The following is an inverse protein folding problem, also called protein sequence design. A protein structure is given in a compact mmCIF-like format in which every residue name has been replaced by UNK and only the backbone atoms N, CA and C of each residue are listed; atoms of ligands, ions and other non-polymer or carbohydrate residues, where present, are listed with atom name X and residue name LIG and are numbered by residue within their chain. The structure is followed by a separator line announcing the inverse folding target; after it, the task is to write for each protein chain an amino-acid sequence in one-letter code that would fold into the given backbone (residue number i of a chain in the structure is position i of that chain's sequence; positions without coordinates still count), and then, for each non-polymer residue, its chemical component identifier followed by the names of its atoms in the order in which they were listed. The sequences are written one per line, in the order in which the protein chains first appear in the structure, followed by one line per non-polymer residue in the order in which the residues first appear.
data_IF_190875191940
#
_entry.id   IF_190875191940
#
_cell.length_a   1.000
_cell.length_b   1.000
_cell.length_c   1.000
_cell.angle_alpha   90.00
_cell.angle_beta   90.00
_cell.angle_gamma   90.00
#
_symmetry.space_group_name_H-M   'P 1'
#
loop_
_entity.id
_entity.type
_entity.pdbx_description
1 polymer ?
#
# COMPACT_ATOMS: atom_id res chain seq x y z
N UNK A 1 -4.33 -8.73 4.77
CA UNK A 1 -5.88 -8.61 4.11
C UNK A 1 -6.37 -9.33 3.75
N UNK A 2 -5.84 -10.69 2.77
CA UNK A 2 -6.48 -11.75 2.61
C UNK A 2 -7.38 -12.41 3.73
N UNK A 3 -7.04 -12.37 4.76
CA UNK A 3 -8.19 -13.40 6.12
C UNK A 3 -8.93 -12.13 6.37
N UNK A 4 -8.68 -11.18 6.69
CA UNK A 4 -9.74 -10.10 6.95
C UNK A 4 -11.13 -9.97 6.10
N UNK A 5 -10.39 -9.82 5.09
CA UNK A 5 -11.45 -9.85 3.52
C UNK A 5 -12.40 -10.92 3.35
N UNK A 6 -12.09 -12.35 3.97
CA UNK A 6 -12.79 -13.44 3.98
C UNK A 6 -13.65 -13.83 5.19
N UNK A 7 -13.08 -13.03 6.80
CA UNK A 7 -14.15 -12.87 7.94
C UNK A 7 -15.24 -11.97 7.35
N UNK A 8 -15.15 -10.66 6.50
CA UNK A 8 -15.74 -9.74 6.44
C UNK A 8 -17.01 -10.48 6.00
N UNK A 9 -16.56 -10.91 4.57
CA UNK A 9 -17.57 -11.77 4.00
C UNK A 9 -18.51 -12.84 4.60
N UNK A 10 -17.67 -13.39 5.52
CA UNK A 10 -18.19 -14.23 6.70
C UNK A 10 -19.34 -13.61 7.67
N UNK A 11 -19.70 -12.10 7.50
CA UNK A 11 -20.08 -11.69 8.35
C UNK A 11 -19.74 -11.18 9.35
N UNK A 12 -18.15 -11.02 9.62
CA UNK A 12 -17.55 -10.76 11.02
C UNK A 12 -17.56 -9.09 10.16
N UNK A 13 -16.87 -8.51 11.59
CA UNK A 13 -17.33 -6.80 12.09
C UNK A 13 -15.63 -6.55 12.32
N UNK A 14 -15.38 -5.65 11.36
CA UNK A 14 -14.08 -4.45 11.91
C UNK A 14 -14.29 -4.37 13.32
N UNK A 15 -13.71 -4.01 14.45
CA UNK A 15 -13.83 -2.56 15.54
C UNK A 15 -12.20 -2.56 16.01
N UNK A 16 -12.00 -1.44 16.11
CA UNK A 16 -10.84 -0.46 16.81
C UNK A 16 -10.79 -0.49 18.43
N UNK A 17 -9.67 -1.51 18.73
CA UNK A 17 -9.69 -1.44 19.67
C UNK A 17 -8.20 -0.50 20.42
N UNK A 18 -8.19 0.86 21.12
CA UNK A 18 -7.38 1.27 21.37
C UNK A 18 -6.33 0.76 22.69
N UNK A 19 -6.21 -0.24 23.17
CA UNK A 19 -5.60 -0.79 24.09
C UNK A 19 -5.00 -1.86 23.48
N UNK A 20 -4.95 -2.04 22.71
CA UNK A 20 -3.94 -3.38 21.39
C UNK A 20 -2.79 -2.70 21.13
N UNK A 21 -1.86 -1.98 21.92
CA UNK A 21 -0.72 -1.43 21.50
C UNK A 21 0.29 -2.39 20.90
N UNK A 22 1.02 -2.20 20.05
CA UNK A 22 2.27 -2.46 19.65
C UNK A 22 3.54 -1.95 19.20
N UNK A 23 4.18 -2.15 19.24
CA UNK A 23 5.67 -1.63 18.90
C UNK A 23 6.26 -1.62 17.20
N UNK A 24 6.17 -0.63 16.68
CA UNK A 24 6.76 -0.51 15.29
C UNK A 24 7.83 -0.16 15.35
N UNK A 25 8.89 -1.46 14.32
CA UNK A 25 10.65 -0.50 14.48
C UNK A 25 10.56 -0.50 12.54
N UNK A 26 9.90 0.24 11.80
CA UNK A 26 10.67 0.53 10.29
C UNK A 26 10.33 1.92 10.30
N UNK A 27 11.75 2.17 9.82
CA UNK A 27 11.62 3.50 9.28
C UNK A 27 12.24 3.37 7.35
N UNK A 28 11.22 3.00 6.84
CA UNK A 28 11.42 2.73 5.58
C UNK A 28 11.83 3.60 5.00
N UNK A 29 13.29 4.02 3.73
CA UNK A 29 13.60 5.09 2.98
C UNK A 29 12.19 4.73 2.01
N UNK A 30 12.20 6.10 1.16
CA UNK A 30 11.26 6.10 -0.11
C UNK A 30 11.27 5.35 -1.02
N UNK A 31 12.35 4.55 -1.50
CA UNK A 31 12.82 3.58 -2.37
C UNK A 31 11.98 2.12 -1.62
N UNK A 32 12.42 1.35 -0.21
CA UNK A 32 11.83 0.47 0.15
C UNK A 32 10.17 0.93 0.89
N UNK A 33 9.32 2.02 0.72
CA UNK A 33 8.44 2.33 0.71
C UNK A 33 7.47 1.83 -0.70
N UNK A 34 8.23 2.36 -1.70
CA UNK A 34 7.72 2.42 -3.27
C UNK A 34 7.97 0.69 -3.07
N UNK A 35 8.20 -0.13 -3.18
CA UNK A 35 8.57 -2.10 -3.24
C UNK A 35 7.87 -2.15 -2.25
N UNK A 36 7.44 -1.96 -1.33
CA UNK A 36 6.05 -2.14 -0.40
C UNK A 36 4.88 -1.59 -1.37
N UNK A 37 4.77 -0.95 -1.93
CA UNK A 37 3.49 -0.42 -2.48
C UNK A 37 3.21 -1.31 -3.98
N UNK A 38 4.53 -1.65 -4.73
CA UNK A 38 4.33 -2.52 -5.48
C UNK A 38 3.98 -3.90 -5.35
N UNK A 39 4.47 -4.46 -4.40
CA UNK A 39 4.00 -5.71 -3.51
C UNK A 39 2.40 -5.87 -3.09
N UNK A 40 1.78 -4.84 -2.46
CA UNK A 40 0.68 -4.55 -2.42
C UNK A 40 -0.23 -4.52 -3.84
N UNK A 41 0.55 -3.84 -4.83
CA UNK A 41 -0.20 -3.58 -6.00
C UNK A 41 -0.65 -5.20 -6.46
N UNK A 42 0.56 -6.01 -6.52
CA UNK A 42 0.76 -7.42 -7.22
C UNK A 42 -0.36 -8.34 -6.11
N UNK A 43 -0.22 -8.18 -5.22
CA UNK A 43 -1.57 -9.06 -4.41
C UNK A 43 -2.73 -8.32 -4.77
N UNK A 44 -3.12 -6.99 -5.22
CA UNK A 44 -4.45 -6.74 -5.63
C UNK A 44 -4.84 -6.90 -6.52
N UNK A 45 -3.89 -7.01 -7.53
CA UNK A 45 -3.71 -8.11 -9.23
C UNK A 45 -4.14 -9.45 -9.04
N UNK A 46 -3.49 -9.91 -8.11
CA UNK A 46 -3.62 -11.55 -7.98
C UNK A 46 -5.26 -11.82 -7.54
N UNK A 47 -5.67 -11.10 -6.19
CA UNK A 47 -6.59 -11.37 -5.68
C UNK A 47 -8.27 -10.01 -6.19
N UNK A 48 -8.31 -9.86 -7.72
CA UNK A 48 -9.03 -8.63 -7.80
C UNK A 48 -10.50 -8.86 -6.88
N UNK A 49 -11.10 -10.34 -6.42
CA UNK A 49 -12.10 -10.45 -5.51
C UNK A 49 -12.52 -9.15 -4.42
N UNK A 50 -10.94 -8.87 -4.15
CA UNK A 50 -11.39 -8.09 -2.77
C UNK A 50 -11.35 -6.88 -3.31
N UNK A 51 -10.96 -6.36 -4.35
CA UNK A 51 -11.45 -4.50 -4.61
C UNK A 51 -13.25 -4.66 -4.97
N UNK A 52 -13.51 -5.91 -5.89
CA UNK A 52 -14.51 -6.13 -6.17
C UNK A 52 -15.82 -6.14 -5.14
N UNK A 53 -15.38 -6.52 -4.33
CA UNK A 53 -16.60 -6.92 -3.42
C UNK A 53 -16.38 -5.87 -2.16
N UNK A 54 -15.51 -5.20 -1.61
CA UNK A 54 -15.37 -4.84 -0.72
C UNK A 54 -14.78 -3.37 -1.19
N UNK A 55 -14.78 -3.10 -2.44
CA UNK A 55 -14.50 -1.48 -3.33
C UNK A 55 -13.43 -1.11 -2.89
N UNK A 56 -12.93 0.08 -3.78
CA UNK A 56 -11.47 0.34 -3.88
C UNK A 56 -10.86 1.27 -2.99
N UNK A 57 -9.88 1.18 -2.62
CA UNK A 57 -8.93 1.77 -1.57
C UNK A 57 -8.41 3.59 -1.87
N UNK A 58 -9.17 3.76 -3.24
CA UNK A 58 -8.76 5.58 -3.65
C UNK A 58 -9.45 6.33 -2.92
N UNK A 59 -10.61 6.31 -2.59
CA UNK A 59 -11.17 7.45 -1.73
C UNK A 59 -10.73 7.85 -0.64
N UNK A 60 -10.36 6.59 0.45
CA UNK A 60 -9.67 6.79 1.68
C UNK A 60 -8.01 7.49 1.44
N UNK A 61 -7.24 6.79 0.02
CA UNK A 61 -5.98 7.47 -0.45
C UNK A 61 -6.04 9.08 -0.16
N UNK A 62 -7.31 9.44 -0.59
CA UNK A 62 -7.58 11.28 -1.14
C UNK A 62 -7.48 11.49 0.15
N UNK A 63 -8.50 10.89 1.05
CA UNK A 63 -8.80 12.09 2.17
C UNK A 63 -7.19 11.79 3.14
N UNK A 64 -6.32 10.66 3.23
CA UNK A 64 -5.16 10.83 3.33
C UNK A 64 -4.29 11.64 3.03
N UNK A 65 -3.92 12.11 1.79
CA UNK A 65 -3.25 12.87 1.58
C UNK A 65 -3.59 14.64 1.62
N UNK A 66 -4.99 14.18 1.61
CA UNK A 66 -5.55 15.90 2.16
C UNK A 66 -5.46 16.38 3.55
N UNK A 67 -5.44 15.20 4.22
CA UNK A 67 -5.01 15.11 5.67
C UNK A 67 -3.31 15.48 6.15
N UNK A 68 -2.53 14.54 5.46
CA UNK A 68 -1.20 15.06 5.53
C UNK A 68 -0.69 16.42 4.99
N UNK A 69 -1.22 16.65 3.83
CA UNK A 69 -1.18 17.92 3.35
C UNK A 69 -1.33 19.22 4.37
N UNK A 70 -2.12 18.96 5.18
CA UNK A 70 -3.80 20.03 5.86
C UNK A 70 -1.89 19.87 7.26
N UNK A 71 -1.79 18.89 7.57
CA UNK A 71 -1.00 18.27 8.64
C UNK A 71 0.67 18.92 8.76
N UNK A 72 0.99 18.61 7.49
CA UNK A 72 2.71 19.35 6.70
C UNK A 72 2.42 21.10 6.73
N UNK A 73 1.23 21.52 5.78
CA UNK A 73 1.28 23.10 5.69
C UNK A 73 1.18 24.04 7.42
N UNK A 74 0.72 23.02 8.82
CA UNK A 74 0.91 23.74 9.74
C UNK A 74 1.38 23.16 10.45
N UNK A 75 2.59 22.30 10.39
CA UNK A 75 3.82 21.65 11.11
C UNK A 75 4.81 22.07 10.85
N UNK A 76 4.81 21.53 9.11
CA UNK A 76 6.12 21.09 8.74
C UNK A 76 6.25 21.48 7.48
N UNK A 77 5.95 22.98 7.05
CA UNK A 77 5.85 23.20 5.78
C UNK A 77 6.53 22.94 4.47
N UNK A 78 7.87 23.20 5.16
CA UNK A 78 9.14 22.66 4.15
C UNK A 78 9.59 21.02 3.78
N UNK A 79 8.66 20.07 4.44
CA UNK A 79 8.34 18.52 4.03
C UNK A 79 7.47 18.45 3.15
N UNK A 80 6.88 19.32 2.37
CA UNK A 80 5.68 18.84 1.43
C UNK A 80 6.11 18.40 0.18
N UNK A 81 7.18 19.25 0.08
CA UNK A 81 7.55 18.48 -1.25
C UNK A 81 8.23 16.58 -1.22
N UNK A 82 9.00 16.53 0.33
CA UNK A 82 9.21 15.42 0.60
C UNK A 82 7.91 14.29 0.25
N UNK A 83 6.44 14.97 1.49
CA UNK A 83 5.16 14.13 1.10
C UNK A 83 4.59 14.28 -0.24
N UNK A 84 4.47 15.17 -0.87
CA UNK A 84 4.16 14.71 -2.61
C UNK A 84 5.02 13.96 -3.09
N UNK A 85 6.24 14.07 -2.72
CA UNK A 85 7.14 12.79 -3.63
C UNK A 85 6.97 11.24 -3.04
N UNK A 86 6.77 11.41 -1.73
CA UNK A 86 6.46 10.07 -1.53
C UNK A 86 5.10 9.54 -1.48
N UNK A 87 4.07 10.36 -1.67
CA UNK A 87 2.88 9.89 -2.02
C UNK A 87 2.97 9.58 -3.59
N UNK A 88 3.81 10.12 -4.47
CA UNK A 88 3.96 9.76 -6.12
C UNK A 88 4.29 8.34 -5.97
N UNK A 89 5.45 7.92 -4.94
CA UNK A 89 6.02 7.04 -5.11
C UNK A 89 5.20 5.88 -4.55
N UNK A 90 4.57 5.86 -3.56
CA UNK A 90 3.76 4.75 -3.30
C UNK A 90 2.57 4.75 -4.40
N UNK A 91 1.82 5.72 -5.15
CA UNK A 91 1.21 5.92 -5.70
C UNK A 91 1.52 4.98 -7.21
N UNK A 92 2.74 5.29 -7.74
CA UNK A 92 2.86 3.94 -8.89
C UNK A 92 4.29 3.32 -8.32
N UNK A 93 4.29 2.81 -7.33
CA UNK A 93 5.04 1.69 -6.88
C UNK A 93 3.62 0.30 -6.64
N UNK A 94 2.10 1.22 -6.40
CA UNK A 94 0.90 0.57 -6.41
C UNK A 94 0.40 0.02 -7.60
N UNK A 95 0.50 1.06 -8.78
CA UNK A 95 -0.12 0.90 -9.64
C UNK A 95 0.99 0.04 -11.04
N UNK A 96 2.16 0.14 -10.50
CA UNK A 96 3.01 -1.31 -11.42
C UNK A 96 2.70 -2.60 -10.65
N UNK A 97 2.21 -2.96 -9.67
CA UNK A 97 2.14 -3.74 -8.77
C UNK A 97 0.95 -4.20 -9.74
N UNK A 98 -0.10 -3.33 -9.88
CA UNK A 98 -1.61 -3.77 -10.83
C UNK A 98 -0.93 -4.68 -11.97
N UNK A 99 -0.39 -3.72 -12.71
CA UNK A 99 0.23 -3.89 -13.60
C UNK A 99 1.48 -5.33 -13.85
N UNK A 100 1.21 -6.35 -12.99
CA UNK A 100 2.76 -6.95 -12.81
C UNK A 100 2.57 -7.98 -14.18
N UNK A 101 1.28 -8.31 -14.04
CA UNK A 101 1.51 -9.51 -15.44
C UNK A 101 2.26 -8.88 -17.00
N UNK A 102 2.15 -7.62 -16.75
CA UNK A 102 3.09 -7.14 -18.26
C UNK A 102 4.34 -6.85 -17.94
N UNK A 103 4.75 -6.93 -16.91
CA UNK A 103 6.36 -6.90 -16.44
C UNK A 103 6.93 -7.72 -16.57
N UNK A 104 8.19 -7.81 -17.32
CA UNK A 104 9.09 -8.99 -16.90
C UNK A 104 9.51 -9.22 -15.78
N UNK A 105 9.76 -10.64 -15.57
CA UNK A 105 10.14 -11.08 -14.50
C UNK A 105 11.14 -10.71 -13.62
N UNK A 106 12.85 -10.27 -14.28
CA UNK A 106 13.70 -9.58 -14.05
C UNK A 106 13.10 -8.13 -12.89
N UNK A 107 12.23 -7.30 -13.51
CA UNK A 107 11.72 -5.96 -13.41
C UNK A 107 11.06 -6.05 -12.21
N UNK A 108 9.59 -7.39 -12.42
CA UNK A 108 9.00 -7.52 -10.98
C UNK A 108 9.69 -7.80 -9.91
N UNK A 109 10.98 -8.69 -10.04
CA UNK A 109 11.93 -9.26 -8.64
C UNK A 109 12.96 -7.71 -8.43
N UNK A 110 13.50 -6.78 -9.35
CA UNK A 110 13.66 -5.38 -8.77
C UNK A 110 12.66 -4.73 -7.89
N UNK A 111 11.07 -4.25 -8.18
CA UNK A 111 10.29 -4.08 -7.79
C UNK A 111 9.98 -4.48 -6.29
N UNK A 112 10.43 -5.64 -6.60
CA UNK A 112 9.62 -6.70 -4.99
C UNK A 112 10.36 -6.09 -3.87
N UNK A 113 9.85 -6.11 -2.92
CA UNK A 113 10.35 -6.32 -1.74
C UNK A 113 10.39 -7.32 -0.93
N UNK A 114 9.68 -8.43 -1.38
CA UNK A 114 9.27 -9.61 -0.88
C UNK A 114 10.19 -10.78 -2.27
N UNK A 115 11.46 -10.40 -2.80
CA UNK A 115 12.12 -11.05 -3.80
C UNK A 115 11.38 -12.64 -3.18
N UNK A 116 11.59 -13.67 -2.66
CA UNK A 116 11.39 -14.68 -2.94
C UNK A 116 10.04 -15.35 -2.75
N UNK A 117 9.17 -14.80 -2.90
CA UNK A 117 7.67 -14.74 -3.95
C UNK A 117 7.38 -14.66 -5.50
N UNK A 118 9.01 -14.16 -5.88
CA UNK A 118 8.90 -14.12 -7.11
C UNK A 118 9.80 -15.20 -7.72
N UNK A 119 10.65 -16.06 -6.83
CA UNK A 119 11.56 -17.23 -7.39
C UNK A 119 10.98 -18.64 -7.77
N UNK A 120 9.84 -18.90 -7.20
CA UNK A 120 8.60 -20.28 -7.50
C UNK A 120 7.99 -19.91 -8.59
N UNK A 121 7.87 -18.85 -9.90
CA UNK A 121 7.32 -18.39 -11.27
C UNK A 121 8.70 -18.70 -11.85
#
# INVERSE_FOLDING_TARGET
MYVAAKMLNAGYKIAYAADACVYHSHNYSLIQEMKRYFDMGVFHAREPWIRKELGGAEGEGVKFVISEFRYLLKNAFWRIPEGILRTLLRYTGFRLGLMEKKLPIWLRKRLAMNHGYFNSL
#
